data_IF_321544438187
#
_entry.id   IF_321544438187
#
_cell.length_a   1.000
_cell.length_b   1.000
_cell.length_c   1.000
_cell.angle_alpha   90.00
_cell.angle_beta   90.00
_cell.angle_gamma   90.00
#
_symmetry.space_group_name_H-M   'P 1'
#
loop_
_entity.id
_entity.type
_entity.pdbx_description
1 polymer ?
#
# COMPACT_ATOMS: atom_id res chain seq x y z
N UNK A 1 -17.52 5.64 14.15
CA UNK A 1 -15.77 5.46 14.46
C UNK A 1 -15.03 7.13 13.82
N UNK A 2 -14.20 7.17 14.15
CA UNK A 2 -13.61 8.52 13.36
C UNK A 2 -13.62 8.05 12.40
N UNK A 3 -13.76 9.35 11.44
CA UNK A 3 -13.60 9.76 9.93
C UNK A 3 -12.01 9.65 9.95
N UNK A 4 -11.23 8.47 8.99
CA UNK A 4 -10.06 8.01 8.88
C UNK A 4 -9.35 8.45 7.59
N UNK A 5 -10.44 8.74 6.98
CA UNK A 5 -10.17 9.53 5.77
C UNK A 5 -9.07 10.80 5.89
N UNK A 6 -9.19 11.46 6.48
CA UNK A 6 -8.39 12.93 6.96
C UNK A 6 -7.17 12.82 6.66
N UNK A 7 -6.49 11.29 8.01
CA UNK A 7 -6.15 10.88 7.54
C UNK A 7 -4.93 10.18 6.79
N UNK A 8 -5.57 9.53 6.10
CA UNK A 8 -5.40 9.08 4.89
C UNK A 8 -4.88 9.73 3.89
N UNK A 9 -5.27 10.82 4.23
CA UNK A 9 -4.79 12.38 2.75
C UNK A 9 -4.22 12.86 3.03
N UNK A 10 -3.89 13.23 4.54
CA UNK A 10 -3.03 13.89 4.48
C UNK A 10 -1.30 13.28 4.29
N UNK A 11 -1.08 11.96 4.29
CA UNK A 11 -0.16 11.16 3.96
C UNK A 11 0.67 11.54 2.37
N UNK A 12 -0.98 11.80 1.45
CA UNK A 12 -0.29 11.67 0.25
C UNK A 12 0.32 12.67 -0.33
N UNK A 13 0.41 12.98 -1.24
CA UNK A 13 1.13 14.52 -2.05
C UNK A 13 -0.06 15.38 -1.99
N UNK A 14 0.17 16.55 -1.82
CA UNK A 14 -1.00 17.63 -1.43
C UNK A 14 -1.25 18.20 -3.22
N UNK A 15 -0.59 17.84 -4.31
CA UNK A 15 -1.09 18.31 -5.76
C UNK A 15 -0.72 16.99 -6.88
N UNK A 16 -1.39 16.72 -7.92
CA UNK A 16 -1.21 15.69 -8.79
C UNK A 16 0.43 15.79 -9.41
N UNK A 17 1.36 16.92 -9.52
CA UNK A 17 2.46 17.21 -9.44
C UNK A 17 3.34 16.72 -9.06
N UNK A 18 3.11 16.21 -7.51
CA UNK A 18 3.96 15.94 -6.60
C UNK A 18 3.47 14.30 -6.40
N UNK A 19 3.18 13.59 -7.44
CA UNK A 19 2.65 12.38 -7.39
C UNK A 19 3.38 11.53 -8.28
N UNK A 20 4.27 11.22 -7.79
CA UNK A 20 5.29 10.60 -9.10
C UNK A 20 4.69 9.40 -9.71
N UNK A 21 4.65 9.36 -11.04
CA UNK A 21 4.33 8.34 -11.98
C UNK A 21 4.99 7.97 -13.25
N UNK A 22 6.81 8.27 -12.61
CA UNK A 22 7.97 8.19 -13.74
C UNK A 22 8.51 6.92 -14.10
N UNK A 23 8.11 6.08 -15.43
CA UNK A 23 8.46 4.86 -15.51
C UNK A 23 9.02 4.79 -16.54
N UNK A 24 9.84 3.85 -17.11
CA UNK A 24 10.73 3.50 -18.44
C UNK A 24 9.45 3.18 -19.41
N UNK A 25 10.36 2.61 -20.59
CA UNK A 25 9.73 2.42 -21.77
C UNK A 25 9.16 0.67 -21.38
N UNK A 26 9.80 0.37 -20.39
CA UNK A 26 8.89 -1.24 -19.58
C UNK A 26 7.74 -1.49 -19.64
N UNK A 27 6.94 -0.18 -19.14
CA UNK A 27 6.08 -0.64 -18.94
C UNK A 27 4.90 -0.06 -19.76
N UNK A 28 3.67 -0.84 -20.51
CA UNK A 28 3.08 -0.54 -21.49
C UNK A 28 2.30 0.93 -20.91
N UNK A 29 2.20 1.79 -22.58
CA UNK A 29 1.51 2.80 -22.23
C UNK A 29 0.33 2.64 -21.60
N UNK A 30 -0.68 1.70 -21.98
CA UNK A 30 -1.95 1.61 -21.70
C UNK A 30 -2.27 1.36 -20.05
N UNK A 31 -1.11 0.56 -19.35
CA UNK A 31 -0.67 0.46 -18.08
C UNK A 31 -0.62 1.81 -17.45
N UNK A 32 0.22 3.00 -17.85
CA UNK A 32 0.74 4.11 -17.76
C UNK A 32 -0.67 4.61 -17.84
N UNK A 33 -1.21 4.98 -18.69
CA UNK A 33 -2.59 5.70 -18.80
C UNK A 33 -4.11 5.32 -17.57
N UNK A 34 -3.95 4.28 -17.12
CA UNK A 34 -4.96 3.72 -16.49
C UNK A 34 -3.88 4.37 -14.84
N UNK A 35 -3.14 4.39 -14.89
CA UNK A 35 -2.45 4.70 -13.02
C UNK A 35 -2.70 6.14 -13.21
N UNK A 36 -2.23 7.30 -14.66
CA UNK A 36 -2.86 8.44 -14.81
C UNK A 36 -4.15 9.23 -14.51
N UNK A 37 -4.74 8.19 -15.09
CA UNK A 37 -6.60 8.62 -14.94
C UNK A 37 -6.82 7.73 -13.24
N UNK A 38 -5.92 6.81 -12.95
CA UNK A 38 -6.53 6.86 -11.31
C UNK A 38 -6.23 7.68 -10.31
N UNK A 39 -4.75 8.45 -11.07
CA UNK A 39 -4.04 9.31 -10.07
C UNK A 39 -5.28 10.62 -10.09
N UNK A 40 -5.42 11.37 -11.76
CA UNK A 40 -5.85 12.36 -11.79
C UNK A 40 -7.66 12.47 -11.13
N UNK A 41 -8.06 11.17 -10.95
CA UNK A 41 -9.66 10.79 -10.33
C UNK A 41 -9.22 11.50 -9.05
N UNK A 42 -8.42 11.04 -8.08
CA UNK A 42 -7.81 10.89 -6.68
C UNK A 42 -7.81 12.87 -6.52
N UNK A 43 -7.35 13.33 -7.29
CA UNK A 43 -7.18 14.79 -6.97
C UNK A 43 -8.13 15.83 -7.71
N UNK A 44 -9.08 15.57 -8.40
CA UNK A 44 -10.28 16.26 -9.68
C UNK A 44 -11.38 17.05 -8.19
N UNK A 45 -11.98 16.05 -7.12
CA UNK A 45 -12.51 16.68 -5.24
C UNK A 45 -12.23 15.68 -5.04
N UNK A 46 -12.64 16.28 -3.53
CA UNK A 46 -11.72 16.48 -2.40
C UNK A 46 -12.85 14.97 -1.88
N UNK A 47 -14.15 14.49 -2.51
CA UNK A 47 -14.64 13.61 -1.75
C UNK A 47 -14.52 12.44 -3.45
N UNK A 48 -14.30 12.80 -4.46
CA UNK A 48 -14.00 11.30 -5.36
C UNK A 48 -12.75 10.46 -5.02
N UNK A 49 -12.78 9.46 -4.20
CA UNK A 49 -11.57 8.69 -4.37
C UNK A 49 -11.11 7.77 -5.63
N UNK A 50 -9.89 7.23 -5.20
CA UNK A 50 -9.19 6.66 -6.30
C UNK A 50 -10.52 5.74 -6.60
N UNK A 51 -10.81 5.23 -8.07
CA UNK A 51 -11.66 3.62 -8.49
C UNK A 51 -10.85 2.35 -8.41
N UNK A 52 -12.21 1.66 -7.08
CA UNK A 52 -11.69 0.49 -6.99
C UNK A 52 -11.51 -0.23 -8.23
N UNK A 53 -12.04 -0.18 -9.16
CA UNK A 53 -12.10 -0.88 -10.65
C UNK A 53 -10.66 -0.84 -11.12
N UNK A 54 -10.24 0.57 -11.06
CA UNK A 54 -9.03 0.75 -11.63
C UNK A 54 -7.87 0.58 -10.97
N UNK A 55 -7.92 0.67 -9.44
CA UNK A 55 -6.88 -0.11 -8.92
C UNK A 55 -6.60 -1.81 -9.09
N UNK A 56 -8.07 -2.13 -9.22
CA UNK A 56 -8.17 -3.79 -9.28
C UNK A 56 -7.72 -4.33 -10.41
N UNK A 57 -7.58 -3.18 -11.86
CA UNK A 57 -6.88 -3.68 -12.78
C UNK A 57 -5.42 -3.48 -12.85
N UNK A 58 -4.89 -2.58 -12.51
CA UNK A 58 -3.80 -2.30 -12.72
C UNK A 58 -2.85 -3.27 -11.60
N UNK A 59 -3.72 -3.81 -10.07
CA UNK A 59 -3.28 -5.08 -9.25
C UNK A 59 -3.43 -6.39 -10.61
N UNK A 60 -4.41 -6.45 -10.81
CA UNK A 60 -4.13 -7.94 -11.58
C UNK A 60 -3.67 -8.14 -12.32
N UNK A 61 -3.16 -7.05 -13.55
CA UNK A 61 -2.24 -6.93 -14.55
C UNK A 61 -0.48 -6.62 -14.07
N UNK A 62 -0.44 -6.33 -13.05
CA UNK A 62 1.01 -6.38 -12.64
C UNK A 62 1.22 -7.24 -12.17
N UNK A 63 0.31 -7.91 -11.13
CA UNK A 63 0.59 -9.04 -10.25
C UNK A 63 1.04 -10.88 -11.38
N UNK A 64 0.04 -10.61 -12.84
CA UNK A 64 0.63 -11.33 -13.65
C UNK A 64 1.92 -10.94 -14.12
N UNK A 65 2.26 -9.94 -14.75
CA UNK A 65 4.03 -10.00 -14.79
C UNK A 65 5.17 -9.95 -13.63
N UNK A 66 4.56 -9.58 -11.81
CA UNK A 66 5.25 -10.41 -11.02
C UNK A 66 5.44 -11.86 -10.93
N UNK A 67 4.95 -12.41 -11.64
CA UNK A 67 4.46 -14.08 -11.62
C UNK A 67 4.57 -14.77 -12.90
N UNK A 68 5.43 -14.19 -14.09
CA UNK A 68 5.76 -14.94 -15.09
C UNK A 68 7.02 -15.43 -15.24
N UNK A 69 8.18 -15.27 -14.32
CA UNK A 69 9.33 -15.76 -14.43
C UNK A 69 9.94 -16.41 -12.65
N UNK A 70 11.31 -16.25 -12.96
CA UNK A 70 11.71 -16.12 -11.35
C UNK A 70 12.15 -14.77 -10.95
N UNK A 71 11.60 -14.83 -9.34
CA UNK A 71 11.37 -13.27 -8.70
C UNK A 71 12.49 -12.84 -8.56
N UNK A 72 13.97 -13.41 -9.19
CA UNK A 72 15.22 -12.49 -8.98
C UNK A 72 15.13 -11.52 -10.17
N UNK A 73 14.14 -12.10 -11.43
CA UNK A 73 14.20 -11.24 -12.58
C UNK A 73 12.84 -10.52 -13.10
N UNK A 74 12.32 -10.21 -11.66
CA UNK A 74 10.82 -9.35 -11.84
C UNK A 74 11.77 -7.89 -12.06
N UNK A 75 11.33 -7.52 -12.44
CA UNK A 75 11.50 -6.01 -13.28
C UNK A 75 11.20 -5.21 -11.42
N UNK A 76 11.94 -4.29 -11.22
CA UNK A 76 11.92 -3.70 -10.17
C UNK A 76 10.52 -2.53 -10.61
N UNK A 77 10.25 -1.90 -11.80
CA UNK A 77 9.40 -0.93 -12.41
C UNK A 77 7.94 -1.97 -11.96
N UNK A 78 7.68 -2.85 -12.98
CA UNK A 78 6.62 -3.64 -12.53
C UNK A 78 6.08 -4.05 -11.09
N UNK A 79 7.02 -3.88 -9.99
CA UNK A 79 6.64 -4.00 -8.71
C UNK A 79 6.49 -2.29 -7.79
N UNK A 80 6.54 -1.60 -8.66
CA UNK A 80 6.38 -0.33 -8.58
C UNK A 80 4.78 -0.23 -8.82
N UNK A 81 4.68 -0.58 -10.36
CA UNK A 81 3.21 -0.53 -10.79
C UNK A 81 2.27 -1.40 -9.69
N UNK A 82 2.48 -2.80 -9.05
CA UNK A 82 2.01 -3.27 -8.36
C UNK A 82 1.21 -2.14 -7.04
N UNK A 83 2.45 -1.55 -6.44
CA UNK A 83 2.77 -0.69 -5.18
C UNK A 83 1.41 0.49 -5.57
N UNK A 84 1.43 1.05 -6.75
CA UNK A 84 0.47 2.08 -7.24
C UNK A 84 -1.29 1.29 -7.06
N UNK A 85 -1.03 -0.04 -7.65
CA UNK A 85 -2.62 -0.45 -8.19
C UNK A 85 -2.60 -0.99 -6.50
N UNK A 86 -2.39 -1.49 -5.38
CA UNK A 86 -2.52 -1.38 -3.98
C UNK A 86 -2.99 -0.07 -3.27
N UNK A 87 -2.03 1.14 -3.40
CA UNK A 87 -1.95 1.88 -2.73
C UNK A 87 -3.54 2.29 -3.16
N UNK A 88 -3.61 2.58 -4.58
CA UNK A 88 -5.33 3.07 -5.21
C UNK A 88 -6.21 2.52 -4.01
N UNK A 89 -6.30 0.89 -4.47
CA UNK A 89 -7.08 0.25 -3.85
C UNK A 89 -7.16 0.83 -1.96
N UNK A 90 -6.53 0.95 -1.33
CA UNK A 90 -5.97 0.76 -0.50
C UNK A 90 -6.88 2.71 -0.20
N UNK A 91 -6.92 3.07 -1.14
CA UNK A 91 -7.49 4.75 -0.87
C UNK A 91 -8.85 4.37 -0.93
N UNK A 92 -9.43 3.71 -2.13
CA UNK A 92 -10.49 3.43 -2.68
C UNK A 92 -11.62 2.78 -1.18
N UNK A 93 -10.68 1.93 -0.43
CA UNK A 93 -11.16 1.54 0.65
C UNK A 93 -11.42 2.22 1.74
N UNK A 94 -10.69 3.20 2.22
CA UNK A 94 -10.68 4.27 3.17
C UNK A 94 -11.46 5.34 3.43
N UNK A 95 -12.21 5.62 2.04
CA UNK A 95 -13.05 6.68 1.79
C UNK A 95 -14.00 7.12 2.09
N UNK A 96 -14.42 7.98 3.07
CA UNK A 96 -15.85 8.30 3.62
C UNK A 96 -15.65 7.76 5.16
N UNK A 97 -16.58 6.84 5.49
CA UNK A 97 -16.74 6.55 6.69
C UNK A 97 -16.69 4.43 6.39
N UNK A 98 -15.44 3.96 6.45
CA UNK A 98 -15.11 2.59 6.05
C UNK A 98 -15.61 1.74 7.13
N UNK A 99 -16.16 0.36 6.76
CA UNK A 99 -16.52 -0.90 7.66
C UNK A 99 -15.18 -0.90 8.08
N UNK A 100 -14.91 -1.77 9.52
CA UNK A 100 -13.71 -2.46 9.94
C UNK A 100 -13.44 -3.71 8.82
N UNK A 101 -14.06 -4.06 8.40
CA UNK A 101 -14.04 -5.27 7.25
C UNK A 101 -13.30 -4.61 6.28
N UNK A 102 -13.60 -3.09 5.49
CA UNK A 102 -12.67 -2.47 4.39
C UNK A 102 -11.19 -2.13 4.83
N UNK A 103 -11.50 -1.31 6.60
CA UNK A 103 -10.11 -1.16 7.15
C UNK A 103 -8.72 -2.48 6.92
N UNK A 104 -9.76 -3.61 7.48
CA UNK A 104 -8.65 -4.91 7.78
C UNK A 104 -8.31 -5.39 6.17
N UNK A 105 -9.15 -4.66 4.82
CA UNK A 105 -8.95 -5.12 3.33
C UNK A 105 -8.05 -4.52 2.92
N UNK A 106 -7.73 -3.04 3.53
CA UNK A 106 -6.82 -2.31 3.48
C UNK A 106 -5.39 -2.58 3.91
N UNK A 107 -5.63 -2.86 5.25
CA UNK A 107 -4.49 -3.56 5.87
C UNK A 107 -3.75 -4.53 5.18
N UNK A 108 -4.59 -6.16 4.90
CA UNK A 108 -3.84 -6.77 3.86
C UNK A 108 -3.68 -6.34 2.55
N UNK A 109 -4.06 -5.26 2.15
CA UNK A 109 -3.48 -4.78 0.87
C UNK A 109 -2.44 -4.62 0.51
N UNK A 110 -2.40 -3.20 1.86
CA UNK A 110 -0.44 -2.82 2.16
C UNK A 110 0.24 -3.77 2.38
N UNK A 111 -0.02 -4.85 3.55
CA UNK A 111 0.92 -6.17 3.31
C UNK A 111 1.17 -6.77 2.13
N UNK A 112 0.57 -7.00 1.30
CA UNK A 112 0.66 -7.62 0.04
C UNK A 112 1.84 -6.61 -0.99
N UNK A 113 1.06 -5.60 -0.91
CA UNK A 113 2.22 -4.51 -1.43
C UNK A 113 3.79 -4.55 -0.88
N UNK A 114 3.94 -4.18 0.40
CA UNK A 114 4.97 -4.34 1.17
C UNK A 114 5.99 -5.62 0.79
N UNK A 115 5.30 -6.66 0.52
CA UNK A 115 5.98 -8.12 0.29
C UNK A 115 6.13 -8.47 -1.20
N UNK A 116 5.39 -8.12 -1.70
CA UNK A 116 5.03 -8.06 -3.46
C UNK A 116 5.55 -7.05 -4.54
N UNK A 117 5.35 -6.09 -3.90
CA UNK A 117 5.78 -4.59 -4.75
C UNK A 117 7.16 -4.07 -4.32
N UNK A 118 7.24 -2.71 -4.42
CA UNK A 118 8.32 -2.10 -4.14
C UNK A 118 8.23 -0.93 -3.74
N UNK A 119 9.15 -0.22 -2.77
CA UNK A 119 8.46 1.07 -2.23
C UNK A 119 8.50 2.38 -2.87
N UNK A 120 7.27 2.90 -2.78
CA UNK A 120 6.96 4.51 -3.16
C UNK A 120 6.89 5.35 -2.31
N UNK A 121 6.69 6.63 -2.63
CA UNK A 121 6.47 7.86 -1.96
C UNK A 121 7.51 7.80 -0.13
N UNK A 122 8.44 7.56 -0.20
CA UNK A 122 8.88 7.28 0.92
C UNK A 122 8.00 6.05 1.29
N UNK A 123 7.57 5.06 1.08
CA UNK A 123 7.11 3.66 2.02
C UNK A 123 6.10 4.34 2.93
N UNK A 124 4.75 4.84 1.45
CA UNK A 124 3.76 5.83 2.15
C UNK A 124 2.47 4.30 2.21
N UNK A 125 2.79 3.20 1.88
CA UNK A 125 2.12 2.06 2.35
C UNK A 125 2.46 1.18 3.61
N UNK A 126 3.47 1.72 3.98
CA UNK A 126 3.46 1.31 5.57
C UNK A 126 3.33 2.45 6.36
N UNK A 127 3.53 3.48 6.25
CA UNK A 127 2.63 4.88 6.94
C UNK A 127 1.45 5.00 6.94
N UNK A 128 0.42 4.08 5.91
CA UNK A 128 -0.29 3.97 5.97
C UNK A 128 -1.09 2.23 6.98
N UNK A 129 -0.44 1.71 6.51
CA UNK A 129 -0.11 0.79 7.77
C UNK A 129 -0.59 1.03 8.91
N UNK A 130 0.34 2.28 9.72
CA UNK A 130 0.43 2.95 11.33
C UNK A 130 -1.00 3.41 11.15
N UNK A 131 -1.32 4.21 10.18
CA UNK A 131 -3.06 4.99 10.36
C UNK A 131 -3.69 4.29 10.43
N UNK A 132 -3.68 2.80 9.66
CA UNK A 132 -4.93 2.18 9.68
C UNK A 132 -5.05 0.98 10.84
N UNK A 133 -3.71 0.56 11.51
CA UNK A 133 -4.05 -0.11 12.79
C UNK A 133 -4.11 0.63 13.38
N UNK A 134 -3.92 1.58 14.01
CA UNK A 134 -3.97 2.33 14.98
C UNK A 134 -5.93 3.18 14.97
N UNK A 135 -6.38 2.78 14.13
CA UNK A 135 -7.95 3.08 14.29
C UNK A 135 -8.48 1.76 14.58
N UNK A 136 -7.77 0.64 14.26
CA UNK A 136 -8.82 -0.57 14.40
C UNK A 136 -8.32 -0.67 16.17
N UNK A 137 -7.01 -0.47 16.39
CA UNK A 137 -7.00 -0.15 18.25
C UNK A 137 -8.01 0.56 19.29
N UNK A 138 -8.74 1.44 18.82
CA UNK A 138 -9.66 2.21 19.31
C UNK A 138 -11.05 1.76 19.49
N UNK A 139 -11.19 0.65 20.54
CA UNK A 139 -12.79 0.99 20.84
C UNK A 139 -12.33 1.09 22.83
N UNK A 140 -11.30 1.19 23.51
CA UNK A 140 -11.31 0.77 24.48
C UNK A 140 -9.68 0.96 25.04
N UNK A 141 -8.93 1.77 25.99
CA UNK A 141 -7.98 1.54 26.49
C UNK A 141 -7.92 0.35 27.23
N UNK A 142 -7.33 -1.13 26.67
CA UNK A 142 -6.65 -1.95 27.36
C UNK A 142 -4.85 -1.98 27.10
N UNK A 143 -4.38 -1.95 28.31
CA UNK A 143 -2.91 -2.31 28.15
C UNK A 143 -2.74 -3.75 27.54
N UNK A 144 -1.83 -3.69 26.80
CA UNK A 144 -0.15 -4.30 26.85
C UNK A 144 0.65 -4.39 25.91
N UNK A 145 1.90 -3.78 25.91
CA UNK A 145 3.06 -3.68 25.09
C UNK A 145 3.43 -5.34 25.25
N UNK A 146 4.08 -6.21 24.16
CA UNK A 146 5.06 -6.78 23.17
C UNK A 146 5.26 -6.75 22.49
N UNK A 147 6.51 -6.29 21.69
CA UNK A 147 6.67 -6.79 20.18
C UNK A 147 7.64 -8.26 20.16
N UNK A 148 7.62 -9.22 19.23
CA UNK A 148 8.10 -9.98 19.22
C UNK A 148 9.03 -9.66 18.53
N UNK A 149 10.31 -9.64 19.43
CA UNK A 149 11.77 -9.93 18.99
C UNK A 149 12.62 -10.60 20.23
N UNK A 150 12.22 -12.05 20.52
CA UNK A 150 13.51 -12.32 20.98
C UNK A 150 13.51 -14.00 20.22
N UNK A 151 13.76 -13.90 19.25
CA UNK A 151 14.22 -15.39 18.50
C UNK A 151 16.16 -15.09 18.29
N UNK A 152 16.48 -16.10 19.02
CA UNK A 152 18.44 -16.21 18.69
C UNK A 152 19.18 -15.52 19.01
N UNK A 153 19.49 -15.40 20.26
CA UNK A 153 20.88 -14.87 20.68
C UNK A 153 21.59 -15.31 22.31
N UNK A 154 20.73 -17.20 21.92
CA UNK A 154 21.03 -17.77 23.19
C UNK A 154 21.73 -19.01 22.98
N UNK A 155 21.65 -19.38 21.49
CA UNK A 155 22.33 -20.31 20.71
C UNK A 155 23.55 -20.95 20.24
N UNK A 156 25.03 -19.13 21.45
CA UNK A 156 26.28 -19.39 20.29
C UNK A 156 26.71 -19.18 21.30
N UNK A 157 26.65 -19.53 22.58
CA UNK A 157 27.37 -19.58 24.04
C UNK A 157 27.50 -20.55 24.86
N UNK A 158 27.23 -22.06 24.13
CA UNK A 158 27.54 -23.22 24.70
C UNK A 158 28.40 -24.43 24.18
N UNK A 159 29.58 -24.28 23.78
CA UNK A 159 30.60 -24.82 23.15
C UNK A 159 31.86 -24.40 23.42
N UNK A 160 32.32 -23.83 24.36
CA UNK A 160 33.75 -23.79 24.69
C UNK A 160 33.94 -24.02 26.85
N UNK A 161 33.93 -24.94 26.61
CA UNK A 161 34.99 -25.82 28.18
C UNK A 161 34.62 -27.45 27.70
#
# INVERSE_FOLDING_TARGET
>A
MAPIWPDVRAVLPSTVSEFPLDFSEKIESSVLNVLELARDQLYRSSDCPASAERAQIIIDYSWEKLNTGTWRDVDKEWRRVYSYGCLFKVLSLCHGNPSQNHIQEAIKTCDMSLIMGAAIMDNILQRLVGILRSTMKSPNKEKSEEPCLKVKLSLLKGKEE
#
